data_IF_227361851146
#
_entry.id   IF_227361851146
#
_cell.length_a   1.000
_cell.length_b   1.000
_cell.length_c   1.000
_cell.angle_alpha   90.00
_cell.angle_beta   90.00
_cell.angle_gamma   90.00
#
_symmetry.space_group_name_H-M   'P 1'
#
loop_
_entity.id
_entity.type
_entity.pdbx_description
1 polymer ?
#
# COMPACT_ATOMS: atom_id res chain seq x y z
N UNK A 1 -27.64 35.04 -44.82
CA UNK A 1 -28.01 34.34 -43.58
C UNK A 1 -27.11 33.57 -43.21
N UNK A 2 -25.87 33.76 -41.73
CA UNK A 2 -25.01 33.10 -41.76
C UNK A 2 -25.57 32.00 -40.32
N UNK A 3 -25.11 30.44 -40.46
CA UNK A 3 -25.23 29.75 -39.46
C UNK A 3 -24.23 29.38 -38.80
N UNK A 4 -23.71 29.74 -37.62
CA UNK A 4 -23.09 29.67 -36.98
C UNK A 4 -22.61 28.17 -36.51
N UNK A 5 -22.36 27.10 -36.55
CA UNK A 5 -22.49 25.77 -35.90
C UNK A 5 -21.84 26.12 -34.49
N UNK A 6 -21.87 26.23 -33.37
CA UNK A 6 -21.75 26.33 -32.31
C UNK A 6 -21.40 24.45 -32.23
N UNK A 7 -19.71 24.31 -31.88
CA UNK A 7 -19.26 23.27 -31.25
C UNK A 7 -19.65 22.95 -29.65
N UNK A 8 -20.25 22.02 -29.47
CA UNK A 8 -20.52 21.28 -27.94
C UNK A 8 -19.15 21.25 -27.31
N UNK A 9 -18.45 22.52 -26.38
CA UNK A 9 -17.76 22.05 -24.97
C UNK A 9 -17.58 20.88 -24.50
N UNK A 10 -16.83 19.92 -24.65
CA UNK A 10 -16.74 18.76 -24.07
C UNK A 10 -15.96 18.71 -23.11
N UNK A 11 -16.66 18.43 -21.58
CA UNK A 11 -16.31 18.68 -20.39
C UNK A 11 -15.56 17.09 -20.21
N UNK A 12 -14.26 16.97 -19.77
CA UNK A 12 -13.25 16.25 -20.11
C UNK A 12 -13.60 15.22 -18.21
N UNK A 13 -14.37 15.04 -18.73
CA UNK A 13 -14.37 14.36 -16.26
C UNK A 13 -13.62 13.43 -16.42
N UNK A 14 -12.94 13.60 -15.83
CA UNK A 14 -11.66 12.95 -15.07
C UNK A 14 -11.84 12.19 -13.79
N UNK A 15 -12.56 11.12 -13.50
CA UNK A 15 -12.77 10.63 -12.09
C UNK A 15 -11.36 9.91 -11.74
N UNK A 16 -10.37 10.96 -10.91
CA UNK A 16 -9.47 10.96 -10.01
C UNK A 16 -9.64 9.79 -9.40
N UNK A 17 -9.43 8.59 -8.87
CA UNK A 17 -9.75 7.74 -7.59
C UNK A 17 -8.37 8.09 -6.55
N UNK A 18 -8.87 9.25 -5.61
CA UNK A 18 -8.27 9.58 -4.41
C UNK A 18 -8.17 7.99 -4.02
N UNK A 19 -7.41 7.68 -3.54
CA UNK A 19 -7.84 6.79 -2.31
C UNK A 19 -7.05 7.85 -1.04
N UNK A 20 -8.11 8.36 -0.90
CA UNK A 20 -8.35 9.23 0.26
C UNK A 20 -8.15 8.75 1.66
N UNK A 21 -6.35 8.79 2.51
CA UNK A 21 -6.35 8.27 3.61
C UNK A 21 -7.69 8.38 4.46
N UNK A 22 -7.95 7.54 4.85
CA UNK A 22 -9.31 7.42 6.20
C UNK A 22 -8.43 8.13 7.11
N UNK A 23 -9.31 9.01 7.69
CA UNK A 23 -9.31 9.18 9.20
C UNK A 23 -9.67 8.32 10.43
N UNK A 24 -8.79 7.09 10.07
CA UNK A 24 -8.76 6.23 11.34
C UNK A 24 -8.05 6.87 12.19
N UNK A 25 -8.65 6.93 13.67
CA UNK A 25 -8.02 7.90 14.36
C UNK A 25 -6.77 6.61 14.85
N UNK A 26 -6.29 7.07 14.48
CA UNK A 26 -4.65 6.39 14.28
C UNK A 26 -3.92 6.47 16.26
N UNK A 27 -4.36 5.30 16.85
CA UNK A 27 -3.58 5.19 18.11
C UNK A 27 -1.98 5.97 18.00
N UNK A 28 -1.92 6.18 19.36
CA UNK A 28 -0.47 7.15 19.35
C UNK A 28 0.59 6.17 18.96
N UNK A 29 1.34 6.13 18.38
CA UNK A 29 2.65 5.70 17.59
C UNK A 29 3.56 5.30 19.12
N UNK A 30 3.18 5.52 20.31
CA UNK A 30 3.52 5.00 21.63
C UNK A 30 3.23 3.39 21.99
N UNK A 31 2.09 3.10 21.10
CA UNK A 31 1.76 1.66 21.15
C UNK A 31 1.83 0.43 20.25
N UNK A 32 2.73 1.02 18.93
CA UNK A 32 2.66 0.44 17.83
C UNK A 32 4.16 -0.43 17.60
N UNK A 33 4.91 -0.66 18.66
CA UNK A 33 6.18 -1.60 18.34
C UNK A 33 7.01 -0.80 18.58
N UNK A 34 7.36 -0.14 19.58
CA UNK A 34 9.25 0.19 19.29
C UNK A 34 9.24 1.75 18.93
N UNK A 35 9.02 2.74 19.76
CA UNK A 35 10.20 3.91 19.55
C UNK A 35 11.53 3.82 19.93
N UNK A 36 12.31 3.43 18.64
CA UNK A 36 14.01 2.93 18.81
C UNK A 36 14.44 4.32 19.57
N UNK A 37 14.45 4.64 20.71
CA UNK A 37 15.08 5.61 21.74
C UNK A 37 16.82 5.61 21.35
N UNK A 38 17.29 6.26 20.33
CA UNK A 38 19.03 6.04 20.18
C UNK A 38 19.50 7.07 21.54
N UNK A 39 20.60 6.03 21.99
CA UNK A 39 21.37 6.44 22.68
C UNK A 39 22.38 7.00 22.58
N UNK A 40 22.35 8.30 20.98
CA UNK A 40 23.02 9.08 20.95
C UNK A 40 22.42 10.07 20.06
N UNK A 41 21.93 11.56 20.26
CA UNK A 41 21.39 12.70 20.39
C UNK A 41 21.69 12.74 18.55
N UNK A 42 22.68 12.23 17.66
CA UNK A 42 23.07 12.68 16.62
C UNK A 42 21.82 12.47 15.85
N UNK A 43 20.22 11.59 15.82
CA UNK A 43 19.22 11.35 14.71
C UNK A 43 18.00 11.82 15.99
N UNK A 44 18.10 12.04 16.70
CA UNK A 44 16.97 12.23 17.94
C UNK A 44 15.66 13.77 17.80
N UNK A 45 16.36 14.10 16.91
CA UNK A 45 15.44 15.61 16.82
C UNK A 45 14.71 15.24 15.23
N UNK A 46 13.38 16.01 14.91
CA UNK A 46 12.57 16.07 13.93
C UNK A 46 13.13 16.13 12.70
N UNK A 47 12.98 14.90 11.79
CA UNK A 47 13.47 14.99 10.75
C UNK A 47 13.22 15.82 9.98
N UNK A 48 11.97 16.71 9.98
CA UNK A 48 11.43 18.17 9.00
C UNK A 48 12.46 19.77 9.43
N UNK A 49 12.98 19.17 10.90
CA UNK A 49 13.76 20.45 10.83
C UNK A 49 15.82 20.10 10.37
N UNK A 50 16.24 18.96 9.60
CA UNK A 50 16.93 18.63 8.73
C UNK A 50 17.64 19.83 8.12
N UNK A 51 16.82 20.63 7.35
CA UNK A 51 16.67 21.43 6.36
C UNK A 51 15.67 22.45 6.81
N UNK A 52 16.26 23.32 6.22
CA UNK A 52 15.01 24.71 6.28
C UNK A 52 14.28 24.77 4.86
N UNK A 53 13.86 23.40 4.12
CA UNK A 53 13.17 23.43 3.06
C UNK A 53 12.46 21.47 3.63
N UNK A 54 11.53 21.28 3.25
CA UNK A 54 11.02 19.88 3.02
C UNK A 54 11.56 19.06 1.91
N UNK A 55 12.21 19.34 0.77
CA UNK A 55 13.08 18.97 -0.33
C UNK A 55 14.20 19.01 0.30
N UNK A 56 14.93 19.73 0.89
CA UNK A 56 16.31 19.30 1.66
C UNK A 56 16.44 18.78 2.77
N UNK A 57 15.01 18.15 3.41
CA UNK A 57 14.96 17.66 4.54
C UNK A 57 15.19 15.82 4.03
N UNK A 58 14.18 15.85 2.76
CA UNK A 58 14.19 14.55 2.18
C UNK A 58 15.22 14.32 1.50
N UNK A 59 16.58 15.24 1.08
CA UNK A 59 17.78 14.91 0.28
C UNK A 59 18.57 14.36 1.68
N UNK A 60 18.31 15.04 2.59
CA UNK A 60 19.05 14.42 3.68
C UNK A 60 19.29 13.13 4.43
N UNK A 61 17.64 12.71 4.30
CA UNK A 61 17.00 11.24 4.53
C UNK A 61 17.85 10.19 3.75
N UNK A 62 17.74 10.85 2.41
CA UNK A 62 18.44 10.09 1.31
C UNK A 62 20.27 9.86 1.67
N UNK A 63 20.96 10.52 1.86
CA UNK A 63 22.11 10.59 2.29
C UNK A 63 22.49 9.83 3.64
N UNK A 64 21.81 9.97 4.46
CA UNK A 64 21.39 9.29 5.77
C UNK A 64 21.35 7.52 5.14
N UNK A 65 20.29 7.39 4.50
CA UNK A 65 20.60 5.78 3.70
C UNK A 65 21.27 5.42 3.27
N UNK A 66 22.08 6.30 2.27
CA UNK A 66 23.27 6.23 1.02
C UNK A 66 24.60 6.04 2.30
N UNK A 67 24.65 6.27 3.44
CA UNK A 67 25.93 5.52 4.19
C UNK A 67 25.75 4.64 4.33
N UNK A 68 25.14 3.60 4.11
CA UNK A 68 24.55 2.06 3.81
C UNK A 68 24.84 1.58 2.34
N UNK A 69 25.69 0.38 2.51
CA UNK A 69 25.71 -0.06 1.10
C UNK A 69 24.66 -0.83 0.53
N UNK A 70 23.74 -1.45 1.39
CA UNK A 70 22.04 -1.77 0.84
C UNK A 70 21.44 -0.81 0.68
N UNK A 71 21.85 0.38 1.57
CA UNK A 71 21.47 1.60 0.92
C UNK A 71 21.11 2.46 0.17
N UNK A 72 22.31 2.42 -0.59
CA UNK A 72 22.90 2.89 -1.73
C UNK A 72 22.01 1.84 -2.88
N UNK A 73 22.42 0.49 -2.32
CA UNK A 73 21.53 -0.27 -3.82
C UNK A 73 19.97 -0.27 -3.87
N UNK A 74 19.31 0.21 -2.78
CA UNK A 74 18.34 0.84 -2.71
C UNK A 74 17.26 1.80 -3.03
N UNK A 75 18.16 3.42 -2.83
CA UNK A 75 17.90 4.26 -3.54
C UNK A 75 18.29 4.59 -5.13
N UNK A 76 19.55 3.67 -5.19
CA UNK A 76 19.35 3.92 -7.13
C UNK A 76 18.09 2.98 -7.54
N UNK A 77 17.95 1.95 -7.27
CA UNK A 77 16.43 1.04 -7.77
C UNK A 77 15.20 1.72 -7.12
N UNK A 78 15.12 3.13 -6.50
CA UNK A 78 14.18 3.81 -6.34
C UNK A 78 14.53 4.74 -7.12
N UNK A 79 15.38 5.40 -7.62
CA UNK A 79 15.86 6.44 -8.60
C UNK A 79 15.64 5.91 -10.08
N UNK A 80 15.85 4.73 -10.25
CA UNK A 80 15.69 3.64 -11.37
C UNK A 80 14.01 3.50 -11.80
N UNK A 81 13.64 3.33 -10.80
CA UNK A 81 11.42 3.44 -10.90
C UNK A 81 11.22 4.78 -10.85
N UNK A 82 11.65 5.65 -10.22
CA UNK A 82 11.11 7.14 -10.51
C UNK A 82 10.61 7.24 -11.53
N UNK A 83 12.42 7.41 -12.37
CA UNK A 83 12.21 7.77 -14.02
C UNK A 83 11.62 7.00 -14.85
N UNK A 84 11.08 5.53 -14.64
CA UNK A 84 9.92 5.38 -15.40
C UNK A 84 8.82 6.62 -15.52
N UNK A 85 8.49 6.95 -14.58
CA UNK A 85 7.40 7.97 -14.48
C UNK A 85 7.93 9.25 -14.93
N UNK A 86 9.32 9.83 -15.19
CA UNK A 86 10.15 10.85 -15.57
C UNK A 86 10.38 11.44 -14.23
N UNK A 87 10.11 11.06 -13.08
CA UNK A 87 10.33 11.98 -11.65
C UNK A 87 11.56 11.55 -11.75
N UNK A 88 12.19 12.61 -10.31
CA UNK A 88 13.29 12.50 -9.64
C UNK A 88 12.79 11.32 -8.30
N UNK A 89 13.53 11.07 -7.54
CA UNK A 89 13.49 10.41 -6.87
C UNK A 89 12.43 10.90 -5.43
N UNK A 90 13.29 12.38 -5.04
CA UNK A 90 12.53 13.35 -4.17
C UNK A 90 11.17 13.58 -4.80
N UNK A 91 10.62 14.11 -5.61
CA UNK A 91 9.40 14.22 -6.47
C UNK A 91 8.56 12.95 -6.13
N UNK A 92 8.69 11.60 -5.62
CA UNK A 92 7.84 11.02 -4.95
C UNK A 92 8.28 10.50 -3.73
N UNK A 93 8.66 11.34 -2.91
CA UNK A 93 8.99 11.37 -1.60
C UNK A 93 8.13 12.57 -0.70
N UNK A 94 7.37 12.76 -0.06
CA UNK A 94 6.41 13.86 0.44
C UNK A 94 6.42 13.24 2.22
N UNK A 95 6.18 14.07 3.47
CA UNK A 95 5.73 14.29 4.60
C UNK A 95 4.23 14.15 4.48
N UNK A 96 3.53 13.12 5.35
CA UNK A 96 2.41 12.67 6.06
C UNK A 96 2.26 12.65 6.84
N UNK A 97 1.20 12.00 7.50
CA UNK A 97 0.59 11.86 9.17
C UNK A 97 1.26 10.56 8.89
N UNK A 98 1.51 9.56 8.54
CA UNK A 98 1.32 8.84 8.46
C UNK A 98 2.75 7.90 7.55
N UNK A 99 3.93 7.22 8.07
CA UNK A 99 4.69 6.78 6.75
C UNK A 99 3.77 5.24 6.42
N UNK A 100 3.99 5.39 4.69
CA UNK A 100 2.88 4.85 3.83
C UNK A 100 3.46 4.88 1.71
N UNK A 101 3.33 3.89 1.72
CA UNK A 101 3.45 3.55 0.18
C UNK A 101 2.36 3.62 -0.75
N UNK A 102 1.21 5.08 -0.67
CA UNK A 102 0.22 4.93 -1.05
C UNK A 102 0.34 4.70 -2.57
N UNK A 103 -0.40 3.47 -3.21
CA UNK A 103 -0.14 3.07 -4.98
C UNK A 103 -1.76 3.79 -5.23
N UNK A 104 -1.88 4.41 -6.03
CA UNK A 104 -2.99 4.48 -6.72
C UNK A 104 -3.64 3.97 -7.98
N UNK A 105 -4.44 3.45 -8.38
CA UNK A 105 -4.73 2.60 -9.32
C UNK A 105 -5.60 3.75 -10.42
N UNK A 106 -4.98 4.27 -10.80
CA UNK A 106 -6.42 5.20 -12.23
C UNK A 106 -6.89 4.00 -13.31
N UNK A 107 -8.09 4.53 -13.21
CA UNK A 107 -9.35 4.05 -14.33
C UNK A 107 -9.63 4.78 -15.21
N UNK A 108 -8.55 4.85 -16.57
CA UNK A 108 -9.01 5.63 -17.62
C UNK A 108 -10.28 4.93 -18.18
N UNK A 109 -11.38 5.84 -18.61
CA UNK A 109 -12.67 5.26 -19.76
C UNK A 109 -12.24 5.98 -21.34
N UNK A 110 -12.25 5.42 -22.50
CA UNK A 110 -12.46 5.93 -23.55
C UNK A 110 -13.80 6.18 -23.64
N UNK A 111 -14.18 7.53 -23.81
CA UNK A 111 -15.67 8.65 -24.21
C UNK A 111 -16.50 8.10 -25.27
N UNK A 112 -15.38 6.69 -26.22
CA UNK A 112 -15.87 7.17 -27.45
C UNK A 112 -16.31 5.11 -27.52
N UNK A 113 -15.44 4.89 -26.24
CA UNK A 113 -15.75 3.08 -26.19
C UNK A 113 -15.47 2.84 -24.58
N UNK A 114 -16.83 3.38 -23.82
CA UNK A 114 -16.85 3.17 -22.24
C UNK A 114 -16.74 1.81 -22.05
N UNK A 115 -16.46 0.58 -23.02
CA UNK A 115 -16.04 -0.69 -22.43
C UNK A 115 -14.46 -1.06 -22.79
N UNK A 116 -13.60 0.41 -23.18
CA UNK A 116 -12.29 0.37 -23.39
C UNK A 116 -11.79 0.84 -21.55
N UNK A 117 -11.36 0.34 -20.73
CA UNK A 117 -10.76 0.68 -19.56
C UNK A 117 -9.17 0.52 -19.89
N UNK A 118 -8.37 1.31 -19.42
CA UNK A 118 -6.78 1.44 -19.07
C UNK A 118 -6.77 2.01 -17.52
N UNK A 119 -5.87 0.93 -17.55
CA UNK A 119 -5.39 1.05 -15.59
C UNK A 119 -4.07 1.48 -16.13
N UNK A 120 -3.45 2.67 -15.01
CA UNK A 120 -2.21 3.01 -14.77
C UNK A 120 -2.38 2.98 -13.04
N UNK A 121 -1.16 2.42 -12.83
CA UNK A 121 -0.67 2.48 -11.13
C UNK A 121 0.06 3.96 -10.74
N UNK A 122 -0.05 4.34 -9.83
CA UNK A 122 1.11 5.62 -9.38
C UNK A 122 1.45 5.69 -7.91
N UNK A 123 2.42 5.87 -7.73
CA UNK A 123 2.69 5.30 -6.28
C UNK A 123 3.31 6.69 -5.65
N UNK A 124 3.12 7.00 -4.84
CA UNK A 124 3.68 7.69 -3.42
C UNK A 124 3.81 7.26 -2.36
N UNK A 125 5.33 7.53 -2.12
CA UNK A 125 5.98 7.88 -0.54
C UNK A 125 5.59 8.74 0.64
N UNK A 126 5.14 8.43 1.44
CA UNK A 126 4.27 9.30 2.81
C UNK A 126 6.02 8.87 3.99
N UNK A 127 6.16 10.01 4.39
CA UNK A 127 6.82 9.83 5.49
C UNK A 127 6.44 10.77 6.65
N UNK A 128 5.99 10.08 8.23
CA UNK A 128 5.44 10.87 9.13
C UNK A 128 6.14 11.70 9.71
N UNK A 129 5.73 13.12 9.61
CA UNK A 129 5.86 14.06 9.54
C UNK A 129 6.37 14.22 11.41
N UNK A 130 5.96 13.52 12.17
CA UNK A 130 6.16 13.93 13.93
C UNK A 130 7.46 12.89 14.26
N UNK A 131 7.80 11.74 13.25
CA UNK A 131 9.12 10.94 13.35
C UNK A 131 10.25 12.17 13.53
N UNK A 132 10.97 10.94 14.31
CA UNK A 132 12.91 11.63 14.31
C UNK A 132 13.44 11.16 13.30
N UNK A 133 14.54 11.89 13.12
CA UNK A 133 15.49 11.66 11.79
C UNK A 133 15.52 9.81 12.13
N UNK A 134 15.92 9.46 13.28
CA UNK A 134 16.37 7.77 13.20
C UNK A 134 15.16 7.39 12.68
N UNK A 135 14.15 7.06 13.23
CA UNK A 135 12.54 6.69 12.13
C UNK A 135 11.93 7.00 11.03
N UNK A 136 12.54 8.04 11.02
CA UNK A 136 11.76 8.58 9.12
C UNK A 136 12.98 7.85 8.15
N UNK A 137 14.15 7.63 8.85
CA UNK A 137 15.07 7.23 7.91
C UNK A 137 14.93 5.54 7.98
N UNK A 138 14.41 5.23 8.72
CA UNK A 138 13.91 3.41 9.17
C UNK A 138 12.62 2.97 7.92
N UNK A 139 11.74 4.36 7.96
CA UNK A 139 10.61 3.90 7.54
C UNK A 139 11.00 4.27 6.04
N UNK A 140 11.65 5.54 5.43
CA UNK A 140 12.04 5.55 4.16
C UNK A 140 12.31 4.38 3.55
N UNK A 141 13.22 3.44 4.39
CA UNK A 141 13.99 2.45 3.97
C UNK A 141 12.52 1.05 3.54
N UNK A 142 12.06 1.51 4.46
CA UNK A 142 10.57 0.47 4.62
C UNK A 142 9.68 0.92 3.55
N UNK A 143 9.78 1.91 3.42
CA UNK A 143 8.44 2.46 2.40
C UNK A 143 9.13 2.57 0.72
N UNK A 144 10.20 2.52 0.45
CA UNK A 144 10.97 2.58 -0.74
C UNK A 144 10.86 0.81 -1.11
N UNK A 145 11.23 0.34 -0.13
CA UNK A 145 11.02 -1.20 -0.32
C UNK A 145 9.57 -1.72 -1.32
N UNK A 146 8.88 -1.06 -1.09
CA UNK A 146 7.61 -1.31 -1.26
C UNK A 146 7.70 -0.62 -2.35
N UNK A 147 8.07 0.82 -2.56
CA UNK A 147 7.73 1.51 -3.82
C UNK A 147 9.05 0.71 -4.97
N UNK A 148 9.16 -0.06 -5.25
CA UNK A 148 10.73 -0.10 -5.71
C UNK A 148 9.95 -1.72 -6.07
N UNK A 149 9.39 -2.47 -5.11
CA UNK A 149 9.13 -4.01 -5.17
C UNK A 149 7.78 -4.78 -5.44
N UNK A 150 7.10 -3.63 -4.64
CA UNK A 150 5.24 -4.12 -4.46
C UNK A 150 4.58 -3.87 -6.21
N UNK A 151 4.11 -5.63 -6.38
CA UNK A 151 3.28 -5.70 -7.28
C UNK A 151 2.32 -4.66 -7.33
N UNK A 152 2.11 -3.71 -8.21
CA UNK A 152 0.53 -3.10 -8.39
C UNK A 152 -0.16 -4.16 -8.44
N UNK A 153 -1.54 -3.99 -7.54
CA UNK A 153 -2.97 -4.84 -7.81
C UNK A 153 -4.12 -4.59 -8.23
N UNK A 154 -4.68 -4.93 -8.98
CA UNK A 154 -5.96 -4.89 -9.75
C UNK A 154 -7.31 -5.31 -9.53
N UNK A 155 -8.07 -4.78 -8.16
CA UNK A 155 -9.18 -5.73 -8.29
C UNK A 155 -10.77 -5.51 -8.91
N UNK A 156 -10.03 -5.65 -10.66
CA UNK A 156 -11.21 -5.50 -11.19
C UNK A 156 -10.88 -6.95 -12.14
N UNK A 157 -9.35 -7.19 -11.81
CA UNK A 157 -9.18 -9.04 -12.54
C UNK A 157 -9.95 -9.70 -11.93
N UNK A 158 -10.02 -10.92 -12.68
CA UNK A 158 -11.00 -12.13 -11.88
C UNK A 158 -10.15 -13.27 -11.02
N UNK A 159 -8.96 -12.95 -11.00
CA UNK A 159 -7.82 -13.48 -10.42
C UNK A 159 -7.71 -12.60 -9.05
N UNK A 160 -8.11 -11.59 -8.88
CA UNK A 160 -8.01 -11.21 -7.38
C UNK A 160 -8.59 -11.88 -6.22
N UNK A 161 -8.33 -12.18 -5.87
CA UNK A 161 -8.58 -13.40 -4.47
C UNK A 161 -7.90 -12.20 -2.86
N UNK A 162 -8.78 -13.02 -2.23
CA UNK A 162 -8.36 -12.66 -0.41
C UNK A 162 -6.80 -13.14 -0.05
N UNK A 163 -6.99 -14.48 -0.52
CA UNK A 163 -5.57 -15.66 -0.97
C UNK A 163 -4.66 -14.90 -1.16
N UNK A 164 -4.55 -14.31 -2.59
CA UNK A 164 -3.56 -13.96 -3.26
C UNK A 164 -3.06 -12.66 -2.93
N UNK A 165 -4.28 -11.63 -2.17
CA UNK A 165 -4.22 -9.99 -1.56
C UNK A 165 -3.27 -10.49 -0.47
N UNK A 166 -3.96 -11.30 0.44
CA UNK A 166 -2.93 -11.32 1.72
C UNK A 166 -1.52 -12.00 1.60
N UNK A 167 -1.35 -12.83 0.98
CA UNK A 167 0.10 -13.33 0.36
C UNK A 167 0.75 -12.28 -0.23
N UNK A 168 0.55 -11.12 -1.23
CA UNK A 168 1.23 -10.48 -2.16
C UNK A 168 1.55 -9.29 -0.97
N UNK A 169 0.71 -8.98 0.13
CA UNK A 169 0.92 -7.83 0.88
C UNK A 169 1.78 -8.13 1.64
N UNK A 170 1.88 -8.98 2.21
CA UNK A 170 2.57 -9.95 3.50
C UNK A 170 3.99 -10.38 3.00
N UNK A 171 3.67 -11.06 2.67
CA UNK A 171 4.76 -12.63 2.19
C UNK A 171 5.62 -12.13 0.76
N UNK A 172 4.38 -11.75 -0.02
CA UNK A 172 5.11 -11.67 -1.40
C UNK A 172 6.49 -10.50 -1.37
N UNK A 173 6.83 -10.53 -2.73
CA UNK A 173 7.69 -9.40 -2.80
C UNK A 173 7.50 -7.97 -2.50
N UNK A 174 8.42 -7.57 -2.03
CA UNK A 174 7.87 -6.24 -1.69
C UNK A 174 7.05 -5.83 -0.96
N UNK A 175 5.98 -7.07 -0.32
CA UNK A 175 5.60 -7.06 0.99
C UNK A 175 6.00 -6.79 2.59
N UNK A 176 5.16 -6.69 3.73
CA UNK A 176 5.50 -6.28 4.61
C UNK A 176 6.81 -7.21 4.97
N UNK A 177 7.22 -8.47 5.27
CA UNK A 177 8.11 -9.27 5.21
C UNK A 177 9.31 -8.91 4.44
N UNK A 178 9.31 -8.58 2.98
CA UNK A 178 10.41 -7.92 2.26
C UNK A 178 10.82 -6.17 3.07
N UNK A 179 10.21 -5.75 3.39
CA UNK A 179 9.91 -4.85 3.54
C UNK A 179 11.07 -4.06 5.48
N UNK A 180 10.40 -5.26 6.03
CA UNK A 180 10.93 -4.74 7.63
C UNK A 180 12.32 -5.76 6.93
N UNK A 181 12.33 -6.85 6.71
CA UNK A 181 13.92 -6.90 6.16
C UNK A 181 14.98 -6.42 5.76
N UNK A 182 14.40 -5.70 4.99
CA UNK A 182 15.16 -5.00 4.29
C UNK A 182 15.57 -3.54 5.10
N UNK A 183 14.55 -3.51 6.00
CA UNK A 183 14.71 -2.09 7.16
C UNK A 183 15.95 -2.56 8.08
N UNK A 184 15.70 -3.99 8.71
CA UNK A 184 16.71 -3.96 9.63
C UNK A 184 17.66 -4.51 8.93
N UNK A 185 18.64 -4.73 7.91
CA UNK A 185 19.49 -5.02 7.41
C UNK A 185 20.31 -3.67 7.31
N UNK A 186 19.55 -2.44 6.39
CA UNK A 186 20.16 -1.38 6.36
C UNK A 186 20.08 -0.50 7.61
N UNK A 187 19.22 -0.76 8.62
CA UNK A 187 19.26 -0.31 9.83
C UNK A 187 20.53 -0.90 10.63
N UNK A 188 20.48 -2.03 10.65
CA UNK A 188 21.68 -2.20 11.54
C UNK A 188 23.18 -1.64 10.70
N UNK A 189 23.24 -1.59 9.32
CA UNK A 189 24.04 -1.15 8.74
C UNK A 189 24.67 0.41 9.19
N UNK A 190 23.83 1.21 9.24
CA UNK A 190 23.72 2.31 9.66
C UNK A 190 23.81 3.36 11.32
N UNK A 191 23.26 2.33 11.93
CA UNK A 191 23.32 2.57 13.72
C UNK A 191 23.70 1.30 14.40
N UNK A 192 24.22 0.05 13.81
CA UNK A 192 24.47 -1.03 14.85
C UNK A 192 23.86 -2.00 15.24
N UNK A 193 24.30 -2.77 15.67
CA UNK A 193 23.03 -3.78 16.10
C UNK A 193 22.48 -3.63 18.03
N UNK A 194 23.22 -2.73 18.39
CA UNK A 194 22.83 -2.06 19.71
C UNK A 194 21.69 -1.01 19.21
N UNK A 195 21.63 -0.45 18.27
CA UNK A 195 20.60 0.46 18.17
C UNK A 195 20.02 0.10 17.38
N UNK A 196 19.30 -1.03 17.23
CA UNK A 196 18.23 -1.71 15.84
C UNK A 196 16.96 -1.47 17.10
N UNK A 197 15.87 -2.09 16.63
CA UNK A 197 14.63 -2.13 17.35
C UNK A 197 14.59 -3.37 17.76
N UNK A 198 13.81 -4.06 19.20
CA UNK A 198 13.24 -4.88 19.43
C UNK A 198 12.72 -6.08 18.58
N UNK A 199 12.16 -5.48 17.97
CA UNK A 199 11.48 -6.62 16.35
C UNK A 199 12.08 -7.11 15.44
N UNK A 200 13.40 -6.32 15.11
CA UNK A 200 14.12 -6.34 14.36
C UNK A 200 15.52 -8.33 14.66
N UNK A 201 15.79 -7.71 16.58
CA UNK A 201 16.20 -8.44 17.47
C UNK A 201 15.63 -10.27 17.23
N UNK A 202 13.68 -10.26 17.50
CA UNK A 202 13.26 -11.60 17.08
C UNK A 202 13.25 -12.03 15.98
N UNK A 203 14.41 -11.41 14.82
CA UNK A 203 14.28 -12.41 13.77
C UNK A 203 15.51 -12.30 13.28
N UNK A 204 16.70 -12.02 14.43
CA UNK A 204 17.67 -13.08 14.02
C UNK A 204 18.30 -14.28 14.28
N UNK A 205 18.66 -14.72 13.01
CA UNK A 205 19.61 -16.50 13.89
C UNK A 205 21.25 -16.14 13.52
N UNK A 206 21.64 -16.64 14.15
CA UNK A 206 22.97 -15.96 14.60
C UNK A 206 23.11 -14.59 14.18
N UNK A 207 23.91 -14.37 13.10
CA UNK A 207 24.12 -13.03 12.19
C UNK A 207 23.61 -12.81 11.15
N UNK A 208 22.26 -13.28 10.97
CA UNK A 208 21.57 -12.89 9.59
C UNK A 208 20.06 -12.67 10.16
N UNK A 209 19.45 -12.08 9.74
CA UNK A 209 18.14 -11.34 9.57
C UNK A 209 17.48 -12.72 8.81
N UNK A 210 16.53 -13.93 9.73
CA UNK A 210 15.53 -14.80 9.13
C UNK A 210 14.44 -14.37 8.68
N UNK A 211 14.23 -14.75 7.49
CA UNK A 211 12.84 -14.47 6.67
C UNK A 211 11.82 -15.46 7.20
N UNK A 212 12.03 -16.69 7.47
CA UNK A 212 11.19 -17.32 8.87
C UNK A 212 10.95 -17.25 9.77
N UNK A 213 11.29 -16.47 10.66
CA UNK A 213 11.49 -15.76 11.57
C UNK A 213 10.54 -14.53 11.35
N UNK A 214 10.74 -13.79 10.66
CA UNK A 214 10.22 -12.61 10.10
C UNK A 214 8.43 -12.91 9.80
N UNK A 215 8.43 -13.99 9.00
CA UNK A 215 7.17 -14.50 8.50
C UNK A 215 6.06 -15.15 10.16
N UNK A 216 6.99 -15.65 11.17
CA UNK A 216 5.90 -16.15 12.28
C UNK A 216 5.93 -15.18 13.06
N UNK A 217 6.76 -13.78 13.10
CA UNK A 217 6.42 -12.69 14.03
C UNK A 217 5.25 -11.64 13.11
N UNK A 218 5.15 -11.78 11.56
CA UNK A 218 3.56 -11.13 11.01
C UNK A 218 2.85 -11.83 11.45
N UNK A 219 2.76 -13.17 11.63
CA UNK A 219 1.31 -14.34 11.59
C UNK A 219 1.12 -14.13 13.32
N UNK A 220 2.04 -13.39 14.21
CA UNK A 220 1.35 -13.40 15.76
C UNK A 220 0.58 -12.53 15.64
N UNK A 221 -1.44 -13.24 16.13
CA UNK A 221 -2.67 -12.29 16.41
C UNK A 221 -2.99 -11.83 17.88
N UNK A 222 -2.42 -12.36 18.63
CA UNK A 222 -2.65 -12.33 20.06
C UNK A 222 -4.39 -12.47 20.58
N UNK A 223 -5.06 -11.52 20.99
CA UNK A 223 -6.11 -10.98 21.22
C UNK A 223 -7.25 -11.61 19.79
N UNK A 224 -6.51 -11.35 18.58
CA UNK A 224 -7.55 -11.67 17.40
C UNK A 224 -7.56 -12.56 16.55
N UNK A 225 -6.91 -13.78 17.49
CA UNK A 225 -6.42 -15.22 16.50
C UNK A 225 -7.34 -15.65 16.11
N UNK A 226 -9.09 -16.05 17.17
CA UNK A 226 -9.88 -16.52 17.30
C UNK A 226 -10.83 -15.84 15.93
N UNK A 227 -10.73 -14.82 16.31
CA UNK A 227 -11.34 -13.59 15.19
C UNK A 227 -10.79 -14.53 13.24
N UNK A 228 -9.65 -14.20 13.50
CA UNK A 228 -8.97 -14.26 12.21
C UNK A 228 -9.40 -15.49 11.49
N UNK A 229 -9.35 -16.81 12.98
CA UNK A 229 -9.61 -18.43 12.19
C UNK A 229 -10.77 -18.35 11.41
N UNK A 230 -11.50 -17.42 12.35
CA UNK A 230 -13.31 -17.59 11.82
C UNK A 230 -13.66 -16.75 10.62
N UNK A 231 -12.65 -15.66 10.33
CA UNK A 231 -12.99 -15.30 8.82
C UNK A 231 -11.70 -15.97 7.45
N UNK A 232 -10.82 -16.48 8.21
CA UNK A 232 -10.18 -18.02 7.49
C UNK A 232 -10.89 -18.57 6.71
N UNK A 233 -11.94 -19.46 7.63
CA UNK A 233 -12.67 -20.55 7.36
C UNK A 233 -13.75 -19.84 6.49
N UNK A 234 -14.56 -18.63 7.00
CA UNK A 234 -15.62 -17.93 6.06
C UNK A 234 -15.08 -17.65 4.78
N UNK A 235 -13.82 -17.06 4.44
CA UNK A 235 -12.97 -16.54 3.51
C UNK A 235 -12.47 -17.77 2.41
N UNK A 236 -12.10 -18.74 2.88
CA UNK A 236 -11.71 -19.56 2.02
C UNK A 236 -10.55 -19.26 1.97
N UNK A 237 -9.76 -18.78 2.95
CA UNK A 237 -8.02 -18.69 3.04
C UNK A 237 -7.26 -19.87 2.52
N UNK A 238 -6.47 -19.91 1.77
CA UNK A 238 -5.92 -21.26 1.90
C UNK A 238 -4.98 -21.78 3.37
N UNK A 239 -5.12 -22.78 3.55
CA UNK A 239 -4.36 -22.83 4.97
C UNK A 239 -2.88 -22.60 4.69
N UNK A 240 -2.44 -23.01 3.49
CA UNK A 240 -0.91 -22.76 3.29
C UNK A 240 -0.45 -21.43 4.04
N UNK A 241 -1.24 -20.34 3.86
CA UNK A 241 -1.20 -18.99 3.92
C UNK A 241 -0.99 -18.47 5.44
N UNK A 242 -1.58 -19.60 6.47
CA UNK A 242 -1.94 -19.30 7.40
C UNK A 242 -1.19 -20.08 8.40
N UNK A 243 -0.55 -20.72 8.08
CA UNK A 243 0.44 -22.09 8.80
C UNK A 243 0.89 -21.78 10.31
N UNK A 244 1.34 -20.41 9.71
CA UNK A 244 2.53 -19.98 10.86
C UNK A 244 1.08 -18.94 11.38
N UNK A 245 0.05 -18.75 11.50
CA UNK A 245 -0.85 -17.69 12.33
C UNK A 245 -0.57 -18.59 14.16
N UNK A 246 -0.70 -17.87 14.87
CA UNK A 246 -0.31 -17.86 16.54
C UNK A 246 -1.39 -17.21 16.85
N UNK A 247 -1.42 -17.53 18.24
CA UNK A 247 -2.08 -16.92 19.07
C UNK A 247 -1.31 -15.70 20.07
N UNK A 248 0.07 -15.43 19.96
CA UNK A 248 0.81 -14.72 20.53
C UNK A 248 0.52 -13.66 20.06
N UNK A 249 1.31 -12.72 21.07
CA UNK A 249 1.12 -11.45 20.73
C UNK A 249 2.03 -10.47 19.38
N UNK A 250 1.25 -9.60 19.14
CA UNK A 250 1.82 -9.04 17.69
C UNK A 250 2.58 -7.69 18.55
N UNK A 251 3.94 -7.68 18.08
CA UNK A 251 4.72 -6.41 18.14
C UNK A 251 4.77 -5.91 16.68
N UNK A 252 4.31 -6.03 15.42
CA UNK A 252 3.86 -5.59 14.37
C UNK A 252 2.68 -5.54 14.07
N UNK A 253 2.16 -4.05 14.16
CA UNK A 253 0.69 -3.91 14.18
C UNK A 253 0.95 -2.80 12.79
N UNK A 254 -0.26 -3.11 11.97
CA UNK A 254 -0.30 -2.43 11.16
C UNK A 254 -0.66 -0.87 11.29
N UNK A 255 0.19 -0.08 11.37
CA UNK A 255 -0.33 1.73 11.03
C UNK A 255 -1.56 2.05 10.27
N UNK A 256 -2.42 2.03 9.30
CA UNK A 256 -3.50 2.20 8.90
C UNK A 256 -4.75 1.63 9.84
N UNK A 257 -4.69 0.28 10.22
CA UNK A 257 -5.97 -0.52 10.85
C UNK A 257 -5.30 -0.48 12.37
N UNK A 258 -4.66 -0.24 12.64
CA UNK A 258 -3.75 -1.03 14.69
C UNK A 258 -4.20 -2.26 14.97
N UNK A 259 -4.09 -3.42 13.94
CA UNK A 259 -4.60 -4.53 14.19
C UNK A 259 -2.71 -4.97 13.58
N UNK A 260 -2.74 -6.43 13.93
CA UNK A 260 -2.00 -7.65 13.28
C UNK A 260 -2.21 -7.31 11.66
N UNK A 261 -1.07 -7.99 10.99
CA UNK A 261 -1.52 -7.59 9.42
C UNK A 261 -1.76 -8.56 8.81
N UNK A 262 -2.15 -9.52 9.23
CA UNK A 262 -3.15 -10.71 8.86
C UNK A 262 -5.03 -10.23 8.72
N UNK A 263 -5.15 -9.73 9.95
CA UNK A 263 -6.32 -8.98 10.29
C UNK A 263 -6.69 -7.95 9.57
N UNK A 264 -5.44 -6.74 9.23
CA UNK A 264 -5.57 -5.53 8.84
C UNK A 264 -6.27 -5.98 7.34
N UNK A 265 -5.23 -6.57 6.72
CA UNK A 265 -5.32 -7.36 5.19
C UNK A 265 -6.71 -7.65 4.79
N UNK A 266 -7.59 -8.58 5.67
CA UNK A 266 -8.93 -9.02 5.56
C UNK A 266 -9.29 -7.57 5.38
N UNK A 267 -9.49 -6.11 6.06
CA UNK A 267 -10.51 -5.70 6.16
C UNK A 267 -9.74 -4.26 5.56
N UNK A 268 -8.95 -4.50 4.95
CA UNK A 268 -8.22 -3.82 3.84
C UNK A 268 -9.40 -4.07 2.05
N UNK A 269 -8.89 -5.25 1.81
CA UNK A 269 -9.21 -6.30 1.33
C UNK A 269 -10.91 -6.06 1.10
N UNK A 270 -12.18 -6.27 2.21
CA UNK A 270 -12.83 -5.61 2.06
C UNK A 270 -13.44 -4.58 1.78
N UNK A 271 -12.37 -3.85 2.16
CA UNK A 271 -12.97 -1.65 1.98
C UNK A 271 -12.70 -1.77 0.51
N UNK A 272 -11.45 -2.32 -0.01
CA UNK A 272 -11.00 -2.28 -1.54
C UNK A 272 -12.07 -2.91 -2.20
N UNK A 273 -12.87 -4.28 -2.11
CA UNK A 273 -13.75 -4.82 -3.00
C UNK A 273 -15.42 -3.66 -2.27
N UNK A 274 -15.14 -3.54 -1.62
CA UNK A 274 -16.81 -2.42 -1.22
C UNK A 274 -16.73 -1.28 -2.21
N UNK A 275 -15.73 -0.69 -2.39
CA UNK A 275 -15.63 0.57 -3.15
C UNK A 275 -15.39 0.08 -4.52
N UNK A 276 -14.61 -1.05 -5.29
CA UNK A 276 -14.97 -1.42 -6.26
C UNK A 276 -16.46 -2.00 -7.12
N UNK A 277 -16.66 -2.34 -5.80
CA UNK A 277 -18.44 -2.33 -6.65
C UNK A 277 -19.61 -1.50 -6.41
N UNK A 278 -19.15 -0.73 -5.29
CA UNK A 278 -19.85 0.88 -5.47
C UNK A 278 -20.01 1.56 -6.77
N UNK A 279 -18.30 1.61 -7.15
CA UNK A 279 -18.22 2.41 -8.60
C UNK A 279 -18.64 1.09 -9.87
N UNK A 280 -18.51 -0.10 -9.19
CA UNK A 280 -18.69 -0.55 -10.70
C UNK A 280 -20.86 -0.51 -10.66
N UNK A 281 -21.68 -0.34 -9.31
CA UNK A 281 -22.87 -0.67 -9.43
C UNK A 281 -23.19 1.27 -10.19
N UNK A 282 -22.29 2.27 -10.11
CA UNK A 282 -22.78 3.29 -10.56
C UNK A 282 -22.41 3.55 -11.96
N UNK A 283 -21.34 2.85 -12.51
CA UNK A 283 -21.13 2.66 -13.94
C UNK A 283 -22.65 1.84 -14.65
N UNK A 284 -22.70 0.82 -13.84
CA UNK A 284 -23.87 -0.06 -14.29
C UNK A 284 -25.45 0.88 -14.53
N UNK A 285 -25.47 1.71 -13.90
CA UNK A 285 -26.70 2.68 -13.70
C UNK A 285 -26.77 3.84 -14.97
N UNK A 286 -25.14 3.98 -14.93
CA UNK A 286 -24.99 5.06 -16.33
C UNK A 286 -25.26 4.16 -17.50
N UNK A 287 -24.84 2.85 -17.62
CA UNK A 287 -24.99 2.02 -18.84
C UNK A 287 -26.50 1.36 -19.10
N UNK A 288 -27.32 1.13 -18.13
CA UNK A 288 -28.74 1.13 -18.30
C UNK A 288 -29.79 2.12 -18.93
N UNK A 289 -29.08 3.95 -18.56
CA UNK A 289 -29.78 5.11 -18.34
C UNK A 289 -29.30 4.92 -20.46
N UNK A 290 -27.97 4.70 -20.34
CA UNK A 290 -27.51 5.28 -21.73
C UNK A 290 -28.69 4.02 -22.62
N UNK A 291 -28.92 3.18 -22.31
CA UNK A 291 -29.38 1.80 -23.32
C UNK A 291 -31.07 2.55 -24.12
N UNK A 292 -31.80 3.51 -23.91
CA UNK A 292 -32.75 4.10 -23.96
C UNK A 292 -32.55 4.39 -25.20
N UNK A 293 -31.27 4.34 -26.25
CA UNK A 293 -30.95 4.46 -28.04
C UNK A 293 -29.89 3.79 -28.27
N UNK A 294 -29.69 2.30 -27.78
CA UNK A 294 -28.34 1.96 -28.69
C UNK A 294 -29.14 0.41 -29.04
N UNK A 295 -28.25 0.23 -30.18
CA UNK A 295 -27.99 -1.26 -31.06
C UNK A 295 -28.26 -2.26 -30.38
N UNK A 296 -28.30 -3.78 -30.64
CA UNK A 296 -28.74 -5.12 -29.69
C UNK A 296 -26.50 -5.49 -30.32
N UNK A 297 -26.01 -4.84 -30.55
CA UNK A 297 -24.47 -5.54 -29.89
C UNK A 297 -23.98 -4.36 -28.69
N UNK A 298 -24.63 -3.71 -28.60
CA UNK A 298 -24.56 -2.69 -27.36
C UNK A 298 -25.48 -3.48 -25.99
N UNK A 299 -26.26 -4.39 -26.06
CA UNK A 299 -27.14 -5.05 -25.46
C UNK A 299 -25.89 -6.36 -24.54
N UNK A 300 -25.17 -7.01 -25.55
CA UNK A 300 -24.97 -8.16 -25.48
C UNK A 300 -23.63 -7.82 -24.39
N UNK A 301 -23.03 -6.89 -24.65
CA UNK A 301 -21.76 -6.19 -24.30
C UNK A 301 -22.50 -5.69 -23.09
N UNK A 302 -23.57 -4.99 -22.11
CA UNK A 302 -24.31 -4.48 -21.36
C UNK A 302 -24.08 -5.92 -20.17
N UNK A 303 -24.81 -6.89 -20.85
CA UNK A 303 -25.32 -8.48 -20.12
C UNK A 303 -23.53 -8.82 -19.80
N UNK A 304 -22.48 -8.87 -20.68
CA UNK A 304 -21.22 -9.20 -20.05
C UNK A 304 -20.86 -8.59 -18.40
N UNK A 305 -21.03 -7.07 -19.08
CA UNK A 305 -20.53 -6.08 -17.93
C UNK A 305 -21.70 -6.38 -16.48
N UNK A 306 -23.08 -6.60 -16.37
CA UNK A 306 -23.85 -7.07 -15.44
C UNK A 306 -23.73 -8.38 -14.83
N UNK A 307 -23.17 -9.41 -15.66
CA UNK A 307 -22.80 -10.69 -15.41
C UNK A 307 -21.13 -10.34 -14.53
N UNK A 308 -20.54 -10.33 -14.82
CA UNK A 308 -18.88 -10.00 -14.05
C UNK A 308 -19.13 -8.98 -12.92
N UNK A 309 -20.06 -8.06 -12.77
CA UNK A 309 -20.65 -7.43 -11.76
C UNK A 309 -21.37 -8.38 -10.55
N UNK A 310 -22.11 -9.24 -11.05
CA UNK A 310 -23.13 -9.77 -10.20
C UNK A 310 -22.11 -11.38 -9.52
N UNK A 311 -21.56 -11.58 -10.22
CA UNK A 311 -20.30 -12.62 -10.07
C UNK A 311 -18.82 -11.78 -8.70
N UNK A 312 -18.99 -10.28 -8.46
CA UNK A 312 -18.05 -10.42 -7.99
C UNK A 312 -18.59 -9.60 -6.98
N UNK A 313 -19.80 -9.07 -6.70
CA UNK A 313 -20.06 -7.86 -6.11
C UNK A 313 -21.22 -8.24 -5.13
N UNK A 314 -22.09 -9.42 -5.31
CA UNK A 314 -23.28 -9.66 -4.78
C UNK A 314 -23.11 -9.72 -3.28
N UNK A 315 -22.03 -9.87 -2.60
CA UNK A 315 -21.72 -10.10 -1.06
C UNK A 315 -21.09 -8.62 -0.59
N UNK A 316 -21.01 -7.97 -1.42
CA UNK A 316 -20.00 -6.43 -0.74
C UNK A 316 -21.27 -5.53 -1.19
N UNK A 317 -22.68 -5.20 -1.20
CA UNK A 317 -23.73 -4.87 -1.56
C UNK A 317 -24.66 -4.45 -0.91
N UNK A 318 -24.66 -5.90 0.27
CA UNK A 318 -25.96 -5.89 1.29
C UNK A 318 -25.41 -5.30 2.01
#
# INVERSE_FOLDING_TARGET
MHFRRQLPTFTLSILIICLVAFNVNASSWGQRGGVIHSATDKYGGNWRKLSSTQEGSIEQLIEIVSTSKLGIQLIDKARLRAAKDRKRLEDVIDSGDASVTDTTLVRKFNPSSPESVRFETRSKVYIDKSHSTKNAVLDLIHELTHYIYKKPFNPYLSDFSISTFLSDTIQGKGGEVDAFLVECRIGREIYGLKSISPQCLNILNGEEFSRELALKEFYKLGVHYDQFKHAVNKLGISHEIVEHSSSEDSSLISSAWSKPYPVAVIEEFETIMTKVCQNDLKRMTYLKESQSRSIASTNKKVAQVESKFNARCRSYLD
#
